data_IF_596498960894
#
_entry.id   IF_596498960894
#
_cell.length_a   1.000
_cell.length_b   1.000
_cell.length_c   1.000
_cell.angle_alpha   90.00
_cell.angle_beta   90.00
_cell.angle_gamma   90.00
#
_symmetry.space_group_name_H-M   'P 1'
#
loop_
_entity.id
_entity.type
_entity.pdbx_description
1 polymer ?
#
# COMPACT_ATOMS: atom_id res chain seq x y z
N UNK A 1 -3.52 -1.23 41.46
CA UNK A 1 -2.21 -0.40 40.65
C UNK A 1 -2.77 -0.48 39.24
N UNK A 2 -2.40 0.62 38.46
CA UNK A 2 -2.85 0.10 36.93
C UNK A 2 -1.20 0.38 36.41
N UNK A 3 -0.84 -0.51 35.63
CA UNK A 3 0.50 -0.83 34.83
C UNK A 3 0.52 0.13 33.76
N UNK A 4 1.17 1.19 33.64
CA UNK A 4 1.38 1.64 31.91
C UNK A 4 2.88 0.81 31.24
N UNK A 5 2.20 0.34 29.92
CA UNK A 5 3.17 0.17 29.44
C UNK A 5 3.68 0.95 28.40
N UNK A 6 4.82 1.32 28.61
CA UNK A 6 5.82 1.73 27.22
C UNK A 6 6.70 1.22 26.40
N UNK A 7 6.37 1.69 25.33
CA UNK A 7 7.28 0.80 24.26
C UNK A 7 8.01 2.18 23.44
N UNK A 8 9.53 1.52 23.58
CA UNK A 8 10.98 2.27 23.84
C UNK A 8 11.19 2.09 22.58
N UNK A 9 11.84 2.89 21.42
CA UNK A 9 12.53 2.73 20.06
C UNK A 9 13.62 1.95 20.30
N UNK A 10 13.97 1.00 19.91
CA UNK A 10 15.56 -0.12 19.90
C UNK A 10 16.76 1.13 19.89
N UNK A 11 16.74 1.65 18.46
CA UNK A 11 18.09 2.67 18.37
C UNK A 11 18.08 3.82 19.27
N UNK A 12 17.66 4.26 20.30
CA UNK A 12 17.62 5.30 21.40
C UNK A 12 17.54 4.58 23.04
N UNK A 13 17.38 2.87 22.76
CA UNK A 13 17.77 2.78 24.19
C UNK A 13 18.83 1.44 23.79
N UNK A 14 19.62 1.15 22.96
CA UNK A 14 20.56 0.67 22.61
C UNK A 14 22.13 0.22 23.38
N UNK A 15 22.15 -0.40 24.03
CA UNK A 15 23.31 -0.10 25.34
C UNK A 15 24.49 -0.10 24.62
N UNK A 16 25.38 0.65 25.00
CA UNK A 16 26.78 0.55 24.49
C UNK A 16 27.53 -0.64 24.48
N UNK A 17 28.27 -0.45 23.18
CA UNK A 17 28.41 -2.01 23.11
C UNK A 17 29.93 -2.85 24.23
N UNK A 18 29.83 -3.55 24.54
CA UNK A 18 30.66 -4.39 25.97
C UNK A 18 29.88 -5.02 27.02
N UNK A 19 29.59 -6.79 25.84
CA UNK A 19 28.70 -7.40 26.85
C UNK A 19 27.46 -7.67 26.74
N UNK A 20 26.73 -8.37 25.77
CA UNK A 20 25.44 -8.29 25.28
C UNK A 20 24.96 -9.31 26.38
N UNK A 21 24.18 -9.68 27.48
CA UNK A 21 22.76 -10.67 27.77
C UNK A 21 21.62 -10.02 28.09
N UNK A 22 20.83 -10.39 28.14
CA UNK A 22 19.24 -10.10 28.13
C UNK A 22 19.25 -9.86 29.42
N UNK A 23 19.96 -9.88 30.80
CA UNK A 23 19.23 -10.02 31.64
C UNK A 23 20.05 -8.09 31.95
N UNK A 24 21.27 -8.01 31.49
CA UNK A 24 22.04 -6.72 31.27
C UNK A 24 21.43 -5.37 30.48
N UNK A 25 21.10 -6.17 29.35
CA UNK A 25 19.68 -4.94 28.48
C UNK A 25 18.47 -4.95 29.31
N UNK A 26 17.49 -5.82 29.86
CA UNK A 26 16.50 -5.56 31.00
C UNK A 26 16.98 -4.40 31.86
N UNK A 27 18.13 -4.51 32.55
CA UNK A 27 19.02 -3.90 33.98
C UNK A 27 18.57 -2.52 33.14
N UNK A 28 20.20 -2.39 32.10
CA UNK A 28 19.63 -1.16 31.55
C UNK A 28 18.72 -0.33 30.89
N UNK A 29 17.48 -1.23 30.25
CA UNK A 29 16.42 -0.23 30.12
C UNK A 29 15.50 0.09 31.28
N UNK A 30 15.74 -0.45 32.43
CA UNK A 30 14.90 0.11 33.98
C UNK A 30 15.46 0.96 34.27
N UNK A 31 17.00 1.03 34.16
CA UNK A 31 17.59 2.22 34.77
C UNK A 31 17.23 3.48 33.79
N UNK A 32 17.27 3.66 32.70
CA UNK A 32 16.35 4.20 31.80
C UNK A 32 15.89 4.64 31.94
N UNK A 33 14.90 3.94 32.36
CA UNK A 33 13.00 3.99 32.50
C UNK A 33 13.24 5.11 33.99
N UNK A 34 13.84 4.46 35.17
CA UNK A 34 13.79 5.03 36.24
C UNK A 34 14.62 6.46 36.08
N UNK A 35 15.17 7.12 35.19
CA UNK A 35 15.99 8.11 34.77
C UNK A 35 15.12 8.86 33.92
N UNK A 36 14.41 8.26 33.49
CA UNK A 36 13.50 9.04 32.53
C UNK A 36 13.76 9.23 31.07
N UNK A 37 14.72 8.86 30.81
CA UNK A 37 15.72 8.52 29.45
C UNK A 37 15.20 7.82 28.59
N UNK A 38 14.02 7.06 29.03
CA UNK A 38 13.34 6.58 27.39
C UNK A 38 12.08 7.59 26.97
N UNK A 39 12.53 7.70 26.46
CA UNK A 39 11.16 8.43 24.70
C UNK A 39 10.10 7.46 24.41
N UNK A 40 8.83 7.53 24.91
CA UNK A 40 7.84 6.62 24.58
C UNK A 40 7.95 6.58 23.05
N UNK A 41 7.75 5.45 22.58
CA UNK A 41 7.56 5.24 20.98
C UNK A 41 5.61 5.65 21.38
N UNK A 42 5.38 6.25 19.80
CA UNK A 42 3.86 6.37 19.56
C UNK A 42 2.85 4.70 19.59
N UNK A 43 2.40 4.68 20.31
CA UNK A 43 1.00 3.23 20.41
C UNK A 43 0.03 3.83 20.09
N UNK A 44 -0.74 3.84 18.85
CA UNK A 44 -2.34 4.22 18.42
C UNK A 44 -3.18 3.46 19.68
N UNK A 45 -4.18 4.20 20.05
CA UNK A 45 -5.46 3.13 20.51
C UNK A 45 -5.64 2.33 20.21
N UNK A 46 -6.53 1.38 20.24
CA UNK A 46 -7.08 0.27 19.78
C UNK A 46 -8.09 0.73 18.81
N UNK A 47 -9.04 1.49 18.79
CA UNK A 47 -9.53 1.74 17.84
C UNK A 47 -8.68 2.11 16.19
N UNK A 48 -7.96 3.00 16.55
CA UNK A 48 -6.94 3.70 15.50
C UNK A 48 -6.08 2.20 14.80
N UNK A 49 -5.68 1.29 15.87
CA UNK A 49 -5.03 0.13 15.61
C UNK A 49 -5.69 -0.64 14.48
N UNK A 50 -6.60 -1.16 14.86
CA UNK A 50 -7.62 -1.62 13.67
C UNK A 50 -8.11 -0.93 12.74
N UNK A 51 -8.00 0.36 12.67
CA UNK A 51 -7.69 0.87 11.39
C UNK A 51 -6.71 0.96 10.44
N UNK A 52 -5.30 0.77 11.50
CA UNK A 52 -4.00 0.92 10.83
C UNK A 52 -3.97 -1.10 10.01
N UNK A 53 -4.21 -1.63 11.16
CA UNK A 53 -4.63 -3.30 10.25
C UNK A 53 -5.24 -3.42 9.07
N UNK A 54 -6.37 -2.82 9.25
CA UNK A 54 -7.26 -2.77 7.65
C UNK A 54 -6.73 -1.89 6.58
N UNK A 55 -6.45 -0.87 7.46
CA UNK A 55 -5.82 0.04 5.91
C UNK A 55 -4.46 -0.66 5.23
N UNK A 56 -3.98 -1.03 5.94
CA UNK A 56 -2.19 -1.85 5.50
C UNK A 56 -2.58 -3.34 4.62
N UNK A 57 -3.35 -4.17 5.40
CA UNK A 57 -3.86 -5.40 4.59
C UNK A 57 -4.52 -5.07 3.24
N UNK A 58 -5.26 -3.74 3.30
CA UNK A 58 -6.37 -3.33 2.19
C UNK A 58 -5.19 -3.48 1.28
N UNK A 59 -3.95 -2.31 1.61
CA UNK A 59 -2.88 -2.06 0.58
C UNK A 59 -1.78 -3.05 0.30
N UNK A 60 -1.79 -4.10 0.70
CA UNK A 60 -1.21 -5.22 0.23
C UNK A 60 -2.01 -6.06 -0.49
N UNK A 61 -3.37 -6.52 -0.30
CA UNK A 61 -4.24 -7.26 -1.50
C UNK A 61 -4.33 -6.17 -2.52
N UNK A 62 -4.07 -5.33 -2.70
CA UNK A 62 -3.95 -4.35 -3.95
C UNK A 62 -3.04 -4.67 -4.77
N UNK A 63 -1.87 -4.40 -4.09
CA UNK A 63 -0.52 -5.07 -4.54
C UNK A 63 -0.22 -6.30 -5.15
N UNK A 64 -1.02 -7.32 -4.40
CA UNK A 64 -1.03 -8.97 -4.70
C UNK A 64 -1.87 -9.16 -6.26
N UNK A 65 -2.94 -8.05 -6.66
CA UNK A 65 -3.74 -8.03 -7.46
C UNK A 65 -2.94 -7.49 -8.62
N UNK A 66 -2.31 -6.16 -8.40
CA UNK A 66 -1.27 -5.95 -9.20
C UNK A 66 -0.36 -6.35 -9.66
N UNK A 67 0.36 -7.56 -8.83
CA UNK A 67 1.06 -8.68 -9.57
C UNK A 67 0.70 -10.09 -10.04
N UNK A 68 -0.80 -9.89 -9.82
CA UNK A 68 -1.66 -10.90 -10.68
C UNK A 68 -1.44 -10.56 -12.11
N UNK A 69 -2.08 -9.09 -11.98
CA UNK A 69 -1.95 -8.40 -13.24
C UNK A 69 -1.06 -8.75 -14.26
N UNK A 70 0.65 -8.17 -13.82
CA UNK A 70 1.63 -8.19 -14.43
C UNK A 70 1.78 -9.99 -14.77
N UNK A 71 1.67 -10.95 -13.92
CA UNK A 71 1.75 -12.09 -14.08
C UNK A 71 0.57 -12.11 -15.33
N UNK A 72 -0.42 -12.15 -16.16
CA UNK A 72 -1.27 -12.18 -16.73
C UNK A 72 -0.65 -11.38 -18.33
N UNK A 73 -0.46 -10.42 -17.89
CA UNK A 73 0.26 -9.47 -19.35
C UNK A 73 2.26 -10.60 -19.86
N UNK A 74 2.27 -10.93 -18.51
CA UNK A 74 3.31 -11.88 -19.12
C UNK A 74 3.52 -13.35 -19.93
N UNK A 75 2.05 -13.82 -19.24
CA UNK A 75 1.41 -15.02 -20.29
C UNK A 75 0.89 -14.53 -21.80
N UNK A 76 0.50 -13.23 -21.65
CA UNK A 76 -0.11 -12.87 -22.74
C UNK A 76 1.26 -12.59 -23.65
N UNK A 77 2.44 -12.02 -23.26
CA UNK A 77 3.50 -11.99 -24.25
C UNK A 77 3.97 -13.30 -24.69
N UNK A 78 4.68 -14.37 -23.68
CA UNK A 78 4.25 -15.73 -23.68
C UNK A 78 3.84 -16.30 -24.95
N UNK A 79 2.27 -15.72 -25.22
CA UNK A 79 1.33 -16.25 -25.72
C UNK A 79 1.69 -15.84 -27.42
N UNK A 80 2.57 -14.53 -27.46
CA UNK A 80 2.70 -13.43 -28.20
C UNK A 80 1.20 -12.97 -28.65
N UNK A 81 0.90 -12.18 -27.63
CA UNK A 81 -0.35 -11.78 -27.61
C UNK A 81 -0.17 -10.17 -27.33
N UNK A 82 -0.27 -9.27 -28.05
CA UNK A 82 0.42 -7.93 -27.72
C UNK A 82 -0.95 -6.74 -27.49
N UNK A 83 -1.78 -7.54 -26.26
CA UNK A 83 -2.91 -6.29 -26.09
C UNK A 83 -2.20 -5.03 -25.05
N UNK A 84 -1.67 -5.44 -23.84
CA UNK A 84 -1.62 -4.59 -23.05
C UNK A 84 -1.31 -2.86 -23.44
N UNK A 85 -0.94 -2.50 -24.28
CA UNK A 85 -1.06 -1.57 -24.64
C UNK A 85 -1.66 -0.94 -25.29
N UNK A 86 -2.78 -1.65 -26.27
CA UNK A 86 -3.96 -1.44 -27.05
C UNK A 86 -5.36 -0.89 -26.38
N UNK A 87 -5.50 -1.33 -25.00
CA UNK A 87 -6.65 -1.57 -24.17
C UNK A 87 -6.38 -0.44 -22.80
N UNK A 88 -6.86 0.14 -22.32
CA UNK A 88 -6.72 1.02 -21.53
C UNK A 88 -6.85 0.36 -19.76
N UNK A 89 -7.14 -0.49 -19.64
CA UNK A 89 -7.52 -1.21 -18.64
C UNK A 89 -7.90 -3.08 -19.26
N UNK A 90 -6.59 -3.70 -18.88
CA UNK A 90 -6.57 -4.87 -18.82
C UNK A 90 -8.00 -5.83 -17.50
N UNK A 91 -7.32 -5.38 -16.86
CA UNK A 91 -9.17 -5.82 -16.05
C UNK A 91 -10.11 -5.46 -15.68
N UNK A 92 -10.21 -4.08 -16.86
CA UNK A 92 -11.69 -3.87 -16.86
C UNK A 92 -12.67 -4.54 -17.91
N UNK A 93 -13.82 -3.81 -18.47
CA UNK A 93 -14.76 -5.11 -18.90
C UNK A 93 -14.20 -5.23 -19.94
N UNK A 94 -13.94 -4.95 -21.13
CA UNK A 94 -13.50 -5.32 -22.59
C UNK A 94 -12.05 -6.06 -22.34
N UNK A 95 -11.18 -5.85 -21.42
CA UNK A 95 -9.98 -6.54 -21.30
C UNK A 95 -10.10 -7.68 -20.58
N UNK A 96 -11.21 -7.96 -19.63
CA UNK A 96 -11.78 -8.78 -18.80
C UNK A 96 -12.59 -10.05 -19.65
N UNK A 97 -13.49 -9.38 -20.89
CA UNK A 97 -13.78 -10.53 -21.45
C UNK A 97 -13.26 -11.42 -22.41
N UNK A 98 -11.99 -10.16 -22.82
CA UNK A 98 -10.76 -11.04 -24.09
C UNK A 98 -10.49 -12.24 -23.05
N UNK A 99 -9.98 -11.47 -21.88
CA UNK A 99 -8.82 -12.79 -20.97
C UNK A 99 -9.60 -14.05 -20.57
N UNK A 100 -11.20 -13.98 -20.29
CA UNK A 100 -12.06 -15.51 -19.96
C UNK A 100 -12.08 -15.99 -21.75
N UNK A 101 -12.61 -15.30 -22.64
CA UNK A 101 -12.32 -15.82 -23.79
C UNK A 101 -11.49 -16.59 -24.25
N UNK A 102 -9.89 -15.91 -24.16
CA UNK A 102 -8.93 -16.83 -24.23
C UNK A 102 -8.75 -18.18 -23.37
N UNK A 103 -9.25 -18.09 -21.54
CA UNK A 103 -9.32 -19.05 -20.99
C UNK A 103 -10.04 -19.75 -21.24
N UNK A 104 -11.38 -19.54 -22.15
CA UNK A 104 -11.98 -20.55 -22.33
C UNK A 104 -11.77 -21.64 -24.03
N UNK A 105 -10.67 -20.63 -24.13
CA UNK A 105 -10.06 -21.94 -25.48
C UNK A 105 -10.36 -21.00 -27.26
N UNK A 106 -11.08 -19.63 -27.03
CA UNK A 106 -11.40 -18.68 -28.12
C UNK A 106 -9.71 -18.12 -28.39
N UNK A 107 -9.78 -18.34 -29.71
CA UNK A 107 -8.24 -17.60 -30.63
C UNK A 107 -9.00 -17.11 -31.89
N UNK A 108 -9.93 -16.65 -32.28
CA UNK A 108 -10.27 -15.89 -33.63
C UNK A 108 -9.76 -14.50 -32.82
N UNK A 109 -9.22 -13.68 -33.38
CA UNK A 109 -9.08 -12.39 -33.06
C UNK A 109 -9.90 -11.38 -33.17
N UNK A 110 -10.76 -11.91 -34.19
CA UNK A 110 -11.97 -10.75 -34.85
C UNK A 110 -13.17 -11.03 -33.43
N UNK A 111 -13.50 -12.45 -33.21
CA UNK A 111 -14.23 -12.70 -32.24
C UNK A 111 -14.38 -11.85 -30.68
N UNK A 112 -12.54 -12.41 -30.73
CA UNK A 112 -12.01 -11.77 -29.18
C UNK A 112 -12.51 -9.98 -29.13
N UNK A 113 -12.22 -9.46 -30.70
CA UNK A 113 -12.08 -7.84 -30.80
C UNK A 113 -14.03 -7.90 -30.52
N UNK A 114 -14.72 -8.51 -30.93
CA UNK A 114 -16.03 -8.45 -30.95
C UNK A 114 -16.60 -8.02 -29.48
N UNK A 115 -16.27 -9.05 -28.30
CA UNK A 115 -16.53 -8.64 -26.80
C UNK A 115 -15.93 -7.40 -26.22
N UNK A 116 -15.67 -6.59 -27.32
CA UNK A 116 -14.47 -5.54 -26.50
C UNK A 116 -15.85 -4.69 -26.48
N UNK A 117 -16.04 -3.65 -25.47
CA UNK A 117 -17.38 -2.55 -25.49
C UNK A 117 -16.83 -1.07 -24.95
N UNK A 118 -17.25 -0.32 -25.60
CA UNK A 118 -17.13 1.29 -25.49
C UNK A 118 -16.06 1.31 -26.40
N UNK A 119 -15.52 2.90 -26.04
CA UNK A 119 -14.47 3.34 -27.18
C UNK A 119 -13.09 2.99 -26.94
N UNK A 120 -12.60 2.41 -27.67
CA UNK A 120 -11.29 1.56 -27.03
C UNK A 120 -10.11 2.69 -27.15
N UNK A 121 -9.01 2.65 -26.85
CA UNK A 121 -7.86 3.25 -27.21
C UNK A 121 -7.21 3.33 -28.73
N UNK A 122 -6.97 1.69 -29.08
CA UNK A 122 -6.53 1.38 -30.52
C UNK A 122 -7.66 1.26 -31.42
N UNK A 123 -7.82 1.09 -32.29
CA UNK A 123 -8.52 0.95 -33.77
C UNK A 123 -8.97 -0.81 -33.83
N UNK A 124 -10.08 -0.65 -34.51
CA UNK A 124 -10.18 -2.40 -34.46
C UNK A 124 -9.26 -3.49 -35.31
N UNK A 125 -9.16 -2.69 -36.27
CA UNK A 125 -7.59 -3.38 -36.85
C UNK A 125 -6.11 -3.79 -36.12
N UNK A 126 -6.17 -2.55 -35.25
CA UNK A 126 -4.56 -2.93 -34.63
C UNK A 126 -4.57 -3.83 -33.55
N UNK A 127 -5.90 -4.00 -32.96
CA UNK A 127 -6.35 -4.65 -32.02
C UNK A 127 -6.54 -6.59 -32.49
N UNK A 128 -6.99 -6.58 -33.64
CA UNK A 128 -6.71 -7.39 -34.40
C UNK A 128 -5.64 -8.77 -34.63
N UNK A 129 -4.35 -7.26 -34.84
CA UNK A 129 -3.06 -7.30 -35.25
C UNK A 129 -2.63 -7.65 -33.95
N UNK A 130 -2.81 -7.10 -32.53
CA UNK A 130 -2.56 -7.37 -31.42
C UNK A 130 -2.70 -8.61 -30.77
N UNK A 131 -4.02 -9.39 -31.40
CA UNK A 131 -4.10 -10.96 -31.00
C UNK A 131 -4.20 -11.86 -31.74
N UNK A 132 -3.31 -11.76 -32.61
CA UNK A 132 -2.87 -12.65 -33.60
C UNK A 132 -1.40 -13.37 -32.65
N UNK A 133 -1.87 -14.15 -31.86
CA UNK A 133 -1.06 -15.21 -31.12
C UNK A 133 -1.86 -16.50 -30.70
N UNK A 134 -0.59 -16.87 -29.94
CA UNK A 134 -1.48 -18.89 -30.14
C UNK A 134 -1.31 -18.59 -28.15
N UNK A 135 -2.44 -19.20 -27.84
CA UNK A 135 -2.69 -19.06 -26.63
C UNK A 135 -2.35 -20.62 -26.08
N UNK A 136 -1.68 -21.91 -26.12
CA UNK A 136 -1.63 -22.64 -25.67
C UNK A 136 -2.97 -23.21 -24.44
N UNK A 137 -3.14 -24.74 -24.12
CA UNK A 137 -3.46 -25.27 -23.02
C UNK A 137 -2.55 -24.16 -22.04
N UNK A 138 -1.24 -24.57 -21.74
CA UNK A 138 -0.74 -24.20 -20.64
C UNK A 138 -1.25 -22.28 -20.39
N UNK A 139 -1.07 -21.57 -21.28
CA UNK A 139 -1.36 -19.91 -21.52
C UNK A 139 -2.92 -19.71 -20.84
N UNK A 140 -3.46 -20.54 -21.36
CA UNK A 140 -4.95 -20.45 -20.70
C UNK A 140 -5.35 -21.10 -19.39
N UNK A 141 -4.41 -22.09 -19.00
CA UNK A 141 -5.08 -22.42 -17.95
C UNK A 141 -4.08 -21.13 -17.05
N UNK A 142 -3.34 -20.80 -17.13
CA UNK A 142 -2.34 -19.50 -16.67
C UNK A 142 -3.28 -18.53 -16.24
N UNK A 143 -3.77 -17.96 -17.43
CA UNK A 143 -4.62 -17.03 -17.01
C UNK A 143 -6.01 -16.76 -16.59
N UNK A 144 -6.50 -18.22 -16.11
CA UNK A 144 -8.14 -18.73 -15.32
C UNK A 144 -7.27 -18.58 -14.06
N UNK A 145 -6.08 -19.36 -13.91
CA UNK A 145 -5.72 -19.49 -12.40
C UNK A 145 -5.79 -17.83 -11.71
N UNK A 146 -4.42 -17.28 -12.65
CA UNK A 146 -4.60 -15.67 -12.21
C UNK A 146 -5.72 -14.56 -12.12
N UNK A 147 -6.69 -14.94 -13.01
CA UNK A 147 -8.01 -14.50 -12.52
C UNK A 147 -8.67 -14.96 -11.57
N UNK A 148 -8.98 -15.84 -11.40
CA UNK A 148 -9.62 -16.75 -10.12
C UNK A 148 -8.88 -15.91 -8.92
N UNK A 149 -7.58 -15.49 -9.00
CA UNK A 149 -7.09 -14.89 -7.78
C UNK A 149 -7.17 -13.69 -7.86
N UNK A 150 -7.40 -12.98 -8.52
CA UNK A 150 -7.54 -11.76 -8.74
C UNK A 150 -8.90 -11.54 -8.57
N UNK A 151 -10.03 -12.48 -8.59
CA UNK A 151 -11.49 -12.40 -8.11
C UNK A 151 -11.41 -12.41 -6.43
N UNK A 152 -10.92 -13.32 -6.48
CA UNK A 152 -10.38 -13.33 -4.64
C UNK A 152 -10.40 -12.54 -4.08
N UNK A 153 -9.05 -11.99 -4.41
CA UNK A 153 -7.99 -10.71 -3.86
C UNK A 153 -9.15 -9.41 -3.55
N UNK A 154 -9.72 -9.20 -4.87
CA UNK A 154 -10.81 -8.22 -4.65
C UNK A 154 -12.58 -8.20 -4.13
N UNK A 155 -12.34 -9.30 -3.84
CA UNK A 155 -13.65 -9.57 -2.56
C UNK A 155 -13.24 -9.13 -1.57
N UNK A 156 -11.69 -10.02 -1.22
CA UNK A 156 -11.40 -9.48 0.17
C UNK A 156 -11.22 -8.29 0.25
N UNK A 157 -10.57 -7.59 -0.75
CA UNK A 157 -10.50 -6.13 -0.50
C UNK A 157 -11.93 -5.24 0.09
N UNK A 158 -13.13 -6.26 -0.78
CA UNK A 158 -14.22 -5.59 -0.91
C UNK A 158 -15.04 -5.22 1.16
N UNK A 159 -14.61 -6.91 1.32
CA UNK A 159 -14.52 -7.19 3.12
C UNK A 159 -14.18 -6.32 4.01
N UNK A 160 -12.75 -6.01 3.34
CA UNK A 160 -11.80 -4.58 4.67
C UNK A 160 -12.37 -3.33 4.02
N UNK A 161 -12.80 -3.14 2.59
CA UNK A 161 -13.08 -1.92 3.03
C UNK A 161 -14.84 -1.36 3.16
N UNK A 162 -15.68 -2.42 3.60
CA UNK A 162 -16.69 -2.51 4.40
C UNK A 162 -16.76 -2.55 5.91
N UNK A 163 -15.60 -3.30 6.43
CA UNK A 163 -15.31 -3.14 7.67
C UNK A 163 -14.70 -1.83 8.27
N UNK A 164 -13.93 -0.94 7.65
CA UNK A 164 -13.04 -0.12 7.41
C UNK A 164 -14.36 1.00 7.26
N UNK A 165 -14.97 0.78 6.59
CA UNK A 165 -16.09 1.97 6.92
C UNK A 165 -17.23 2.17 7.64
N UNK A 166 -17.38 0.82 8.11
CA UNK A 166 -17.70 0.70 9.65
C UNK A 166 -16.92 1.41 10.65
N UNK A 167 -16.16 1.01 10.85
CA UNK A 167 -15.19 1.57 11.87
C UNK A 167 -14.78 3.18 11.65
N UNK A 168 -14.43 3.51 10.53
CA UNK A 168 -14.21 5.16 10.58
C UNK A 168 -15.76 6.11 10.85
N UNK A 169 -17.03 5.12 11.41
CA UNK A 169 -17.90 6.04 11.53
C UNK A 169 -17.83 6.93 12.21
N UNK A 170 -17.24 6.92 14.05
CA UNK A 170 -16.70 7.71 14.53
C UNK A 170 -15.84 9.21 14.61
N UNK A 171 -15.23 9.02 12.98
CA UNK A 171 -14.00 9.61 12.36
C UNK A 171 -14.31 10.33 11.51
N UNK A 172 -15.63 9.88 10.88
CA UNK A 172 -15.98 10.54 9.30
C UNK A 172 -15.54 11.95 9.34
N UNK A 173 -16.07 12.76 10.90
CA UNK A 173 -15.52 14.29 10.27
C UNK A 173 -14.27 14.24 9.88
N UNK A 174 -13.22 14.01 11.01
CA UNK A 174 -12.00 14.40 10.55
C UNK A 174 -11.43 13.50 9.53
N UNK A 175 -12.01 12.61 8.47
CA UNK A 175 -11.80 12.54 7.40
C UNK A 175 -12.48 13.19 6.06
N UNK A 176 -13.51 13.92 6.44
CA UNK A 176 -14.32 14.71 5.12
C UNK A 176 -13.34 16.42 5.43
N UNK A 177 -13.01 16.96 6.95
CA UNK A 177 -11.98 17.56 6.92
C UNK A 177 -10.72 17.46 6.33
N UNK A 178 -9.87 16.25 6.00
CA UNK A 178 -8.98 16.14 5.73
C UNK A 178 -8.84 16.20 3.94
N UNK A 179 -9.91 15.92 3.47
CA UNK A 179 -10.26 16.09 2.00
C UNK A 179 -10.30 17.33 1.75
N UNK A 180 -10.85 18.19 2.23
CA UNK A 180 -10.64 19.54 2.03
C UNK A 180 -9.69 20.27 1.49
N UNK A 181 -8.23 19.36 1.82
CA UNK A 181 -7.05 19.70 1.30
C UNK A 181 -6.84 19.41 0.08
N UNK A 182 -6.30 19.93 -0.55
CA UNK A 182 -5.77 20.03 -2.25
C UNK A 182 -4.61 18.19 -2.12
N UNK A 183 -4.84 17.79 -2.86
CA UNK A 183 -4.51 16.47 -3.37
C UNK A 183 -4.59 15.49 -2.39
N UNK A 184 -5.65 15.74 -1.40
CA UNK A 184 -6.40 14.98 -0.17
C UNK A 184 -7.54 13.72 -0.76
N UNK A 185 -6.92 12.65 -1.39
CA UNK A 185 -8.72 11.89 -1.62
C UNK A 185 -8.96 11.17 -0.32
N UNK A 186 -10.63 10.65 -0.33
CA UNK A 186 -11.25 9.91 0.73
C UNK A 186 -9.82 8.73 1.03
N UNK A 187 -9.40 8.17 0.29
CA UNK A 187 -8.48 6.79 0.90
C UNK A 187 -7.10 7.58 1.08
N UNK A 188 -6.90 9.15 0.80
CA UNK A 188 -5.68 9.35 1.47
C UNK A 188 -5.86 9.70 2.77
N UNK A 189 -7.01 10.18 3.37
CA UNK A 189 -7.22 10.62 4.44
C UNK A 189 -7.95 9.68 5.23
N UNK A 190 -8.90 9.03 4.72
CA UNK A 190 -8.48 7.40 6.09
C UNK A 190 -7.70 6.89 6.56
N UNK A 191 -6.48 6.70 5.38
CA UNK A 191 -5.13 6.05 5.81
C UNK A 191 -4.69 7.10 6.90
N UNK A 192 -4.45 8.47 6.58
CA UNK A 192 -3.53 9.54 7.95
C UNK A 192 -4.63 9.57 8.93
N UNK A 193 -6.30 9.33 8.95
CA UNK A 193 -6.92 9.05 10.65
C UNK A 193 -6.80 7.80 10.91
N UNK A 194 -6.48 6.69 9.99
CA UNK A 194 -5.88 5.13 10.59
C UNK A 194 -4.57 5.38 11.06
N UNK A 195 -3.38 6.23 10.40
CA UNK A 195 -2.07 6.17 10.94
C UNK A 195 -1.34 6.91 12.31
N UNK A 196 -2.32 7.84 12.08
CA UNK A 196 -2.34 8.97 13.29
C UNK A 196 -3.55 9.12 14.03
N UNK A 197 -4.57 8.66 13.99
CA UNK A 197 -5.57 9.22 14.91
C UNK A 197 -6.24 10.53 14.64
N UNK A 198 -7.11 10.87 15.38
CA UNK A 198 -7.80 12.49 15.66
C UNK A 198 -7.14 13.07 16.41
N UNK A 199 -6.10 12.58 17.50
CA UNK A 199 -5.57 13.50 18.40
C UNK A 199 -4.39 13.75 17.99
N UNK A 200 -3.99 15.24 17.98
CA UNK A 200 -3.39 15.78 16.97
C UNK A 200 -1.93 16.31 18.47
N UNK A 201 -2.66 16.02 19.67
CA UNK A 201 -1.73 16.73 20.92
C UNK A 201 -0.81 15.71 21.00
N UNK A 202 -0.95 14.42 20.43
CA UNK A 202 0.06 12.76 20.37
C UNK A 202 1.53 13.43 19.87
N UNK A 203 1.47 14.60 18.85
CA UNK A 203 1.89 15.18 18.53
C UNK A 203 2.49 16.50 19.30
N UNK A 204 3.78 16.91 19.38
CA UNK A 204 3.68 18.37 20.54
C UNK A 204 3.93 19.65 19.32
N UNK A 205 4.60 18.77 18.17
CA UNK A 205 4.19 20.07 16.80
C UNK A 205 4.46 19.40 15.61
N UNK A 206 3.94 19.74 14.47
CA UNK A 206 3.78 18.75 13.20
C UNK A 206 5.16 18.77 12.56
N UNK A 207 6.31 19.65 13.31
CA UNK A 207 7.47 18.83 12.46
C UNK A 207 7.85 17.28 13.38
N UNK A 208 7.23 17.26 14.67
CA UNK A 208 7.85 15.53 15.15
C UNK A 208 6.14 14.64 14.36
N UNK A 209 5.25 15.21 13.61
CA UNK A 209 4.90 14.25 13.33
C UNK A 209 5.28 13.78 11.60
N UNK A 210 5.91 15.00 11.22
CA UNK A 210 6.94 14.69 9.99
C UNK A 210 8.37 13.71 10.22
N UNK A 211 8.64 14.15 10.88
CA UNK A 211 9.49 13.47 11.76
C UNK A 211 9.84 11.66 11.95
N UNK A 212 8.44 11.42 12.79
CA UNK A 212 8.26 10.45 12.92
C UNK A 212 7.44 9.59 11.89
N UNK A 213 7.03 10.47 10.45
CA UNK A 213 6.55 9.31 9.33
C UNK A 213 7.63 9.50 8.20
N UNK A 214 9.10 9.97 8.85
CA UNK A 214 10.16 9.49 7.80
C UNK A 214 9.96 10.58 7.35
N UNK A 215 9.59 11.63 6.88
CA UNK A 215 10.03 12.77 5.74
C UNK A 215 11.17 13.81 6.24
N UNK A 216 11.75 13.66 7.25
CA UNK A 216 12.63 14.72 7.76
C UNK A 216 13.85 14.29 7.25
N UNK A 217 14.83 14.20 6.51
CA UNK A 217 15.95 14.29 5.98
C UNK A 217 17.34 13.82 7.46
N UNK A 218 17.73 13.04 7.51
CA UNK A 218 18.51 13.09 8.62
C UNK A 218 19.64 14.09 8.30
N UNK A 219 20.25 15.48 8.98
CA UNK A 219 21.33 16.09 8.77
C UNK A 219 22.44 15.66 10.46
N UNK A 220 23.17 14.84 9.41
CA UNK A 220 24.46 14.09 9.56
C UNK A 220 25.44 15.35 8.97
N UNK A 221 25.96 15.81 9.96
CA UNK A 221 26.88 17.00 9.69
C UNK A 221 28.20 16.86 10.44
N UNK A 222 29.54 17.04 10.43
CA UNK A 222 30.11 16.27 11.45
C UNK A 222 31.55 17.26 10.52
N UNK A 223 32.19 18.37 11.81
CA UNK A 223 33.21 19.23 10.66
C UNK A 223 32.93 19.76 8.83
N UNK A 224 32.15 20.08 8.86
CA UNK A 224 31.39 20.84 8.18
C UNK A 224 31.49 20.02 6.36
N UNK A 225 31.27 18.64 6.78
CA UNK A 225 31.02 17.73 5.81
C UNK A 225 29.71 16.87 6.23
N UNK A 226 28.75 17.04 4.66
CA UNK A 226 27.31 16.69 5.21
C UNK A 226 27.90 14.49 5.03
N UNK A 227 27.54 13.68 5.71
CA UNK A 227 27.80 12.15 5.86
C UNK A 227 26.58 11.46 5.24
N UNK A 228 25.74 12.25 5.23
CA UNK A 228 24.32 11.60 4.60
C UNK A 228 22.94 12.32 5.02
N UNK A 229 22.05 12.03 3.80
CA UNK A 229 20.72 12.99 3.60
C UNK A 229 19.73 11.88 4.01
N UNK A 230 20.27 9.99 4.35
CA UNK A 230 19.43 9.35 3.93
C UNK A 230 17.62 9.36 5.18
N UNK A 231 16.75 9.29 4.70
CA UNK A 231 15.56 9.36 5.05
C UNK A 231 15.81 8.51 6.33
N UNK A 232 14.85 8.21 7.74
CA UNK A 232 14.99 7.64 8.75
C UNK A 232 14.29 6.35 8.14
N UNK A 233 14.22 5.11 8.69
CA UNK A 233 13.05 4.17 8.93
C UNK A 233 11.52 5.07 9.73
N UNK A 234 10.36 5.36 9.10
CA UNK A 234 9.42 5.96 9.34
C UNK A 234 8.32 5.10 9.56
N UNK A 235 7.06 6.05 9.47
CA UNK A 235 6.08 5.03 8.87
C UNK A 235 5.53 4.96 7.44
N UNK A 236 6.10 3.59 6.63
CA UNK A 236 5.84 3.51 5.60
C UNK A 236 4.76 4.05 4.53
N UNK A 237 3.51 3.67 5.23
CA UNK A 237 2.48 3.54 5.10
C UNK A 237 2.24 5.28 4.98
N UNK A 238 1.99 6.04 6.17
CA UNK A 238 2.18 7.01 6.26
C UNK A 238 2.67 7.88 4.73
N UNK A 239 3.77 7.78 5.03
CA UNK A 239 5.42 8.18 4.12
C UNK A 239 4.25 8.39 2.38
N UNK A 240 4.25 6.92 2.24
CA UNK A 240 3.84 6.55 0.89
C UNK A 240 2.54 7.67 0.55
N UNK A 241 2.01 7.28 1.13
CA UNK A 241 0.21 8.44 1.20
C UNK A 241 0.21 9.86 1.04
N UNK A 242 1.50 10.60 2.02
CA UNK A 242 1.33 11.98 1.66
C UNK A 242 2.00 12.61 0.86
N UNK A 243 3.37 11.68 0.54
CA UNK A 243 4.12 12.12 -1.03
C UNK A 243 3.12 11.90 -1.93
N UNK A 244 2.10 10.86 -2.01
CA UNK A 244 1.33 10.62 -3.27
C UNK A 244 -0.04 12.40 -3.18
N UNK A 245 -0.11 12.18 -2.32
CA UNK A 245 -1.46 13.69 -1.51
C UNK A 245 -0.15 14.83 -2.26
N UNK A 246 0.84 15.06 -1.89
CA UNK A 246 1.55 16.52 -1.97
C UNK A 246 1.47 16.06 -4.19
N UNK A 247 1.95 15.09 -4.42
CA UNK A 247 1.73 14.52 -6.23
C UNK A 247 0.89 15.13 -7.10
N UNK A 248 -0.22 15.10 -6.45
CA UNK A 248 -1.94 15.30 -6.50
C UNK A 248 -1.87 16.96 -6.65
N UNK A 249 -1.18 17.83 -6.11
CA UNK A 249 -1.84 19.22 -5.78
C UNK A 249 -0.90 19.50 -7.15
#
# INVERSE_FOLDING_TARGET
SVCELLLANSSHVRNVPGRKTDVNDATWIADLLAHGLIRPSFVPPTPILELRDLTRTRKQLVREIAQHTLRIQKVLEDANLKITGLISDLLGLSGRAILEALAAGEQDPERLVDLTRGRLKAKRSTLIEGLRGQATSHHRFLIRLHLRQIDALKHAVGEIETRLGELLVPFQWATRLLVTMPGVSDIVAQVIVSEIGVDVHRFPTAGHLVSWAGLCPHLDESAGKRRSTRTRHGAPWLETVLVQAAWAC
#
